data_IF_154738846840
#
_entry.id   IF_154738846840
#
_cell.length_a   1.000
_cell.length_b   1.000
_cell.length_c   1.000
_cell.angle_alpha   90.00
_cell.angle_beta   90.00
_cell.angle_gamma   90.00
#
_symmetry.space_group_name_H-M   'P 1'
#
loop_
_entity.id
_entity.type
_entity.pdbx_description
1 polymer ?
#
# COMPACT_ATOMS: atom_id res chain seq x y z
N UNK A 1 62.75 -56.28 -31.24
CA UNK A 1 62.85 -57.71 -31.17
C UNK A 1 62.11 -58.21 -32.13
N UNK A 2 62.25 -58.44 -33.01
CA UNK A 2 61.58 -59.10 -34.51
C UNK A 2 60.60 -58.51 -34.60
N UNK A 3 60.46 -58.02 -36.08
CA UNK A 3 61.11 -58.87 -37.39
C UNK A 3 59.93 -59.36 -38.13
N UNK A 4 59.65 -58.99 -39.52
CA UNK A 4 58.73 -59.37 -41.03
C UNK A 4 58.13 -58.63 -41.36
N UNK A 5 58.45 -57.68 -42.70
CA UNK A 5 59.05 -57.90 -44.02
C UNK A 5 58.22 -59.11 -44.56
N UNK A 6 57.81 -58.38 -46.21
CA UNK A 6 57.20 -58.94 -47.28
C UNK A 6 56.29 -57.77 -47.81
N UNK A 7 56.18 -57.15 -48.59
CA UNK A 7 56.21 -56.89 -50.33
C UNK A 7 55.37 -57.95 -50.88
N UNK A 8 54.65 -57.56 -51.40
CA UNK A 8 54.26 -57.63 -52.91
C UNK A 8 53.91 -56.66 -53.97
N UNK A 9 54.63 -56.03 -55.47
CA UNK A 9 54.24 -54.88 -55.82
C UNK A 9 53.53 -55.30 -57.03
N UNK A 10 52.62 -55.12 -57.76
CA UNK A 10 51.87 -54.28 -59.18
C UNK A 10 50.62 -54.61 -59.22
N UNK A 11 49.85 -53.69 -59.93
CA UNK A 11 49.94 -53.13 -61.19
C UNK A 11 49.03 -51.86 -61.17
N UNK A 12 49.30 -50.98 -61.89
CA UNK A 12 48.93 -49.26 -62.07
C UNK A 12 47.67 -49.46 -63.10
N UNK A 13 47.12 -49.20 -62.70
CA UNK A 13 45.81 -48.94 -63.78
C UNK A 13 45.08 -47.15 -63.57
N UNK A 14 46.23 -46.18 -64.50
CA UNK A 14 45.53 -44.98 -64.38
C UNK A 14 43.51 -44.25 -64.93
N UNK A 15 42.77 -44.19 -63.49
CA UNK A 15 41.85 -43.54 -64.47
C UNK A 15 41.65 -41.85 -63.73
N UNK A 16 41.22 -41.09 -64.82
CA UNK A 16 41.24 -39.64 -64.06
C UNK A 16 40.44 -39.29 -63.42
N UNK A 17 40.54 -38.09 -62.41
CA UNK A 17 40.31 -37.64 -61.68
C UNK A 17 38.69 -37.04 -61.88
N UNK A 18 37.97 -37.02 -60.30
CA UNK A 18 36.78 -36.06 -60.31
C UNK A 18 36.54 -35.94 -59.27
N UNK A 19 36.85 -34.35 -58.37
CA UNK A 19 37.05 -33.98 -56.69
C UNK A 19 35.48 -33.82 -56.82
N UNK A 20 34.58 -34.87 -56.29
CA UNK A 20 33.42 -34.63 -55.76
C UNK A 20 33.44 -33.88 -54.43
N UNK A 21 33.04 -32.75 -54.67
CA UNK A 21 32.24 -31.70 -53.23
C UNK A 21 31.39 -32.73 -52.68
N UNK A 22 31.39 -33.18 -51.74
CA UNK A 22 30.08 -33.83 -50.69
C UNK A 22 29.60 -32.94 -50.47
N UNK A 23 28.50 -32.76 -50.25
CA UNK A 23 27.75 -32.09 -50.14
C UNK A 23 27.10 -32.52 -48.52
N UNK A 24 27.25 -30.81 -48.07
CA UNK A 24 27.13 -31.27 -46.15
C UNK A 24 25.47 -31.53 -46.46
N UNK A 25 25.44 -32.38 -45.30
CA UNK A 25 24.00 -33.20 -44.94
C UNK A 25 22.93 -31.53 -44.60
N UNK A 26 21.88 -31.69 -45.20
CA UNK A 26 21.00 -30.95 -45.28
C UNK A 26 20.11 -30.95 -44.18
N UNK A 27 20.01 -29.48 -43.05
CA UNK A 27 19.55 -29.75 -41.77
C UNK A 27 17.96 -29.87 -42.33
N UNK A 28 16.99 -30.89 -41.34
CA UNK A 28 16.13 -30.73 -41.86
C UNK A 28 14.99 -29.83 -41.53
N UNK A 29 13.96 -29.85 -41.46
CA UNK A 29 12.83 -28.53 -41.23
C UNK A 29 13.31 -28.15 -40.18
N UNK A 30 13.29 -27.22 -38.94
CA UNK A 30 13.58 -26.93 -37.85
C UNK A 30 11.72 -26.80 -37.72
N UNK A 31 10.90 -27.27 -37.11
CA UNK A 31 10.14 -27.52 -36.96
C UNK A 31 8.84 -26.30 -36.18
N UNK A 32 8.63 -25.66 -36.69
CA UNK A 32 7.57 -24.27 -36.75
C UNK A 32 7.12 -24.43 -34.99
N UNK A 33 8.02 -24.06 -34.11
CA UNK A 33 7.07 -23.58 -32.61
C UNK A 33 5.41 -23.34 -32.81
N UNK A 34 4.72 -24.07 -32.51
CA UNK A 34 3.29 -23.59 -32.49
C UNK A 34 2.83 -23.83 -31.16
N UNK A 35 1.29 -22.86 -31.28
CA UNK A 35 0.48 -22.73 -29.81
C UNK A 35 -0.66 -22.97 -30.64
N UNK A 36 -1.98 -23.93 -29.88
CA UNK A 36 -3.25 -24.14 -30.06
C UNK A 36 -4.10 -22.78 -29.25
N UNK A 37 -4.80 -22.35 -29.79
CA UNK A 37 -5.72 -21.72 -29.59
C UNK A 37 -7.07 -22.27 -28.58
N UNK A 38 -6.94 -21.35 -27.81
CA UNK A 38 -7.82 -22.33 -26.13
C UNK A 38 -8.50 -21.59 -25.96
N UNK A 39 -9.73 -21.22 -25.16
CA UNK A 39 -10.61 -20.45 -24.56
C UNK A 39 -9.92 -21.04 -23.08
N UNK A 40 -9.82 -19.68 -22.56
CA UNK A 40 -8.80 -19.58 -21.45
C UNK A 40 -9.63 -18.73 -20.52
N UNK A 41 -10.19 -18.51 -19.36
CA UNK A 41 -10.72 -17.82 -18.24
C UNK A 41 -9.91 -16.71 -17.71
N UNK A 42 -10.21 -15.48 -18.26
CA UNK A 42 -9.84 -13.98 -18.17
C UNK A 42 -10.24 -13.07 -17.27
N UNK A 43 -10.00 -13.02 -16.24
CA UNK A 43 -10.35 -11.87 -16.15
C UNK A 43 -10.99 -10.77 -16.07
N UNK A 44 -12.78 -10.13 -16.25
CA UNK A 44 -12.75 -9.02 -16.47
C UNK A 44 -12.79 -7.74 -15.88
N UNK A 45 -12.18 -6.42 -15.84
CA UNK A 45 -11.72 -5.34 -15.46
C UNK A 45 -12.26 -4.60 -15.85
N UNK A 46 -12.80 -3.68 -14.78
CA UNK A 46 -13.71 -2.50 -15.45
C UNK A 46 -12.77 -1.50 -14.72
N UNK A 47 -12.13 0.09 -15.92
CA UNK A 47 -11.61 1.26 -14.92
C UNK A 47 -12.31 2.24 -14.71
N UNK A 48 -12.55 2.61 -13.07
CA UNK A 48 -13.38 4.13 -12.59
C UNK A 48 -12.14 4.47 -12.58
N UNK A 49 -12.22 6.38 -12.36
CA UNK A 49 -11.01 7.18 -11.82
C UNK A 49 -11.34 7.15 -10.27
N UNK A 50 -10.44 7.40 -9.82
CA UNK A 50 -10.26 7.64 -8.36
C UNK A 50 -9.55 9.20 -7.65
N UNK A 51 -9.66 9.39 -6.82
CA UNK A 51 -9.45 10.47 -6.05
C UNK A 51 -8.41 9.66 -4.81
N UNK A 52 -6.60 10.28 -4.95
CA UNK A 52 -5.89 10.40 -4.00
C UNK A 52 -6.20 11.11 -2.73
N UNK A 53 -6.17 10.07 -1.50
CA UNK A 53 -6.45 10.85 -0.24
C UNK A 53 -4.93 10.25 0.84
N UNK A 54 -4.65 10.82 1.62
CA UNK A 54 -3.51 10.43 2.77
C UNK A 54 -4.56 9.93 3.94
N UNK A 55 -4.08 9.12 4.12
CA UNK A 55 -4.96 8.09 5.49
C UNK A 55 -4.93 8.56 6.63
N UNK A 56 -3.78 9.63 7.01
CA UNK A 56 -3.77 10.85 8.03
C UNK A 56 -3.59 11.92 7.49
N UNK A 57 -4.36 12.22 7.83
CA UNK A 57 -4.69 13.68 7.37
C UNK A 57 -5.67 14.34 8.13
N UNK A 58 -5.00 15.70 9.01
CA UNK A 58 -5.58 16.39 10.51
C UNK A 58 -5.54 17.55 10.41
N UNK A 59 -6.63 18.79 11.31
CA UNK A 59 -5.97 20.14 11.50
C UNK A 59 -5.81 19.80 12.90
N UNK A 60 -4.72 20.49 13.56
CA UNK A 60 -4.54 20.42 15.20
C UNK A 60 -5.09 21.83 15.42
N UNK A 61 -5.70 21.49 16.38
CA UNK A 61 -6.41 22.47 17.21
C UNK A 61 -6.43 23.04 18.59
N UNK A 62 -6.36 24.33 19.24
CA UNK A 62 -5.88 24.81 20.26
C UNK A 62 -6.81 23.82 21.51
N UNK A 63 -5.94 23.35 22.44
CA UNK A 63 -6.99 22.59 23.50
C UNK A 63 -7.04 24.07 24.78
N UNK A 64 -6.47 24.52 24.65
CA UNK A 64 -6.29 25.79 25.89
C UNK A 64 -6.17 26.55 25.10
N UNK A 65 -6.76 28.38 25.88
CA UNK A 65 -6.26 29.73 25.56
C UNK A 65 -5.01 30.39 26.02
N UNK A 66 -4.65 30.85 25.17
CA UNK A 66 -3.20 31.60 25.17
C UNK A 66 -2.71 32.14 23.60
N UNK A 67 -1.35 32.98 24.21
CA UNK A 67 -0.79 33.85 23.35
C UNK A 67 0.54 32.80 23.26
N UNK A 68 0.55 32.38 21.41
CA UNK A 68 1.34 31.96 20.67
C UNK A 68 2.66 32.53 20.91
N UNK A 69 3.76 31.88 21.18
CA UNK A 69 4.88 32.19 22.21
C UNK A 69 5.87 31.70 20.63
N UNK A 70 5.84 30.74 19.76
CA UNK A 70 6.88 30.20 18.99
C UNK A 70 6.24 29.26 18.09
N UNK A 71 6.54 29.58 16.64
CA UNK A 71 5.88 27.97 15.81
C UNK A 71 7.13 27.46 14.96
N UNK A 72 7.50 26.10 15.91
CA UNK A 72 8.43 25.56 14.99
C UNK A 72 8.70 25.26 13.37
N UNK A 73 7.31 24.99 12.80
CA UNK A 73 7.44 24.74 11.32
C UNK A 73 6.65 25.79 10.45
N UNK A 74 7.01 25.94 9.13
CA UNK A 74 6.17 26.57 8.44
C UNK A 74 5.51 25.64 7.08
N UNK A 75 4.53 26.17 6.34
CA UNK A 75 3.81 25.47 5.27
C UNK A 75 5.06 25.08 4.52
N UNK A 76 5.31 23.52 4.18
CA UNK A 76 5.55 22.89 3.02
C UNK A 76 6.78 22.12 3.72
N UNK A 77 7.26 22.32 5.25
CA UNK A 77 8.05 21.65 6.13
C UNK A 77 7.75 20.47 6.38
N UNK A 78 8.62 19.00 6.43
CA UNK A 78 8.56 17.68 7.04
C UNK A 78 8.88 18.05 8.91
N UNK A 79 7.31 17.45 9.02
CA UNK A 79 7.62 17.09 10.67
C UNK A 79 7.67 15.91 11.33
N UNK A 80 8.28 15.44 12.30
CA UNK A 80 8.50 13.76 12.85
C UNK A 80 6.81 13.56 13.68
N UNK A 81 6.78 12.73 14.26
CA UNK A 81 5.70 12.66 14.58
C UNK A 81 6.58 13.02 16.75
N UNK A 82 5.52 13.47 17.10
CA UNK A 82 6.06 14.07 18.62
C UNK A 82 6.68 15.45 18.49
N UNK A 83 7.15 15.64 17.18
CA UNK A 83 7.30 17.41 17.29
C UNK A 83 6.77 18.10 17.52
N UNK A 84 7.56 19.45 18.09
CA UNK A 84 6.77 20.35 18.96
C UNK A 84 6.64 21.41 17.49
N UNK A 85 5.14 21.45 17.63
CA UNK A 85 4.32 22.67 16.34
C UNK A 85 4.56 24.02 16.75
N UNK A 86 3.67 23.85 18.24
CA UNK A 86 3.49 25.18 18.80
C UNK A 86 3.63 25.15 19.89
N UNK A 87 4.43 26.36 20.45
CA UNK A 87 4.37 26.80 21.99
C UNK A 87 3.66 27.76 22.31
N UNK A 88 2.55 28.20 23.34
CA UNK A 88 1.68 29.18 24.03
C UNK A 88 2.78 29.83 25.31
N UNK A 89 2.98 30.96 25.39
CA UNK A 89 3.08 31.40 26.51
C UNK A 89 2.38 30.48 27.38
N UNK A 90 3.08 30.14 28.92
CA UNK A 90 2.44 29.19 29.86
C UNK A 90 3.04 29.73 31.16
N UNK A 91 3.56 30.60 31.18
CA UNK A 91 3.92 31.05 32.55
C UNK A 91 2.56 31.52 33.66
N UNK A 92 1.56 31.80 33.36
CA UNK A 92 0.56 31.33 34.08
C UNK A 92 0.35 30.12 34.53
N UNK A 93 0.06 29.11 33.54
CA UNK A 93 0.05 27.26 34.05
C UNK A 93 1.15 26.98 34.54
N UNK A 94 2.99 27.06 34.60
CA UNK A 94 3.20 27.17 35.55
C UNK A 94 3.56 27.67 36.71
N UNK A 95 2.75 28.58 37.34
CA UNK A 95 2.28 29.16 38.43
C UNK A 95 1.58 28.71 38.96
N UNK A 96 0.22 27.92 38.42
CA UNK A 96 -0.70 27.36 39.04
C UNK A 96 -0.07 26.14 39.41
N UNK A 97 1.14 25.26 38.47
CA UNK A 97 1.70 23.84 38.83
C UNK A 97 2.14 23.99 39.94
N UNK A 98 3.43 25.05 40.58
CA UNK A 98 3.68 25.45 41.55
C UNK A 98 3.02 25.76 42.57
N UNK A 99 1.49 26.55 42.53
CA UNK A 99 0.89 26.45 43.28
C UNK A 99 0.21 25.44 43.83
N UNK A 100 -0.10 24.16 42.97
CA UNK A 100 -1.15 23.11 43.10
C UNK A 100 0.58 21.83 44.37
N UNK A 101 1.82 21.95 43.50
CA UNK A 101 2.88 21.23 44.16
C UNK A 101 3.20 21.60 45.55
N UNK A 102 3.14 23.05 45.92
CA UNK A 102 2.71 23.75 47.41
C UNK A 102 1.62 23.10 48.10
N UNK A 103 0.78 22.89 47.77
CA UNK A 103 -0.52 22.50 48.79
C UNK A 103 -0.31 21.03 48.87
N UNK A 104 0.16 20.04 47.64
CA UNK A 104 0.67 19.10 47.85
C UNK A 104 1.69 18.54 48.59
N UNK A 105 2.68 19.08 48.88
CA UNK A 105 3.64 18.85 49.80
C UNK A 105 3.32 19.74 51.33
N UNK A 106 2.17 20.61 51.20
CA UNK A 106 1.67 20.81 52.86
C UNK A 106 0.53 19.38 52.82
N UNK A 107 -0.11 18.97 52.16
CA UNK A 107 -1.09 17.67 52.45
C UNK A 107 0.01 16.74 52.77
N UNK A 108 1.08 16.48 51.90
CA UNK A 108 2.10 15.18 52.29
C UNK A 108 2.62 15.59 53.73
N UNK A 109 2.79 16.77 54.55
CA UNK A 109 3.00 17.11 55.82
C UNK A 109 2.13 16.79 56.85
N UNK A 110 1.12 17.18 56.28
CA UNK A 110 0.18 16.84 57.36
C UNK A 110 -0.40 15.85 57.93
N UNK A 111 -0.39 14.70 56.67
CA UNK A 111 -0.71 13.18 56.39
C UNK A 111 0.82 12.84 57.15
N UNK A 112 1.98 12.96 57.17
CA UNK A 112 3.19 12.35 58.29
C UNK A 112 2.83 13.06 59.43
N UNK A 113 2.55 13.70 59.93
CA UNK A 113 2.10 14.11 61.01
C UNK A 113 0.78 13.21 61.32
N UNK A 114 -0.08 13.08 61.10
CA UNK A 114 -1.61 12.57 61.42
C UNK A 114 -0.80 10.70 61.77
N UNK A 115 0.36 10.39 60.62
CA UNK A 115 0.63 9.17 60.79
C UNK A 115 1.18 8.66 62.04
N UNK A 116 2.59 9.98 62.41
CA UNK A 116 2.83 9.93 63.57
C UNK A 116 2.22 9.77 64.99
N UNK A 117 0.62 10.36 64.97
CA UNK A 117 -0.34 10.91 65.85
C UNK A 117 -0.64 9.13 66.39
N UNK A 118 -1.31 8.76 64.92
CA UNK A 118 -1.91 7.74 65.04
C UNK A 118 -0.91 6.28 65.22
N UNK A 119 0.62 6.68 64.67
CA UNK A 119 1.47 5.35 65.82
C UNK A 119 1.71 5.49 67.15
N UNK A 120 1.62 6.79 67.75
CA UNK A 120 1.72 7.21 68.72
C UNK A 120 0.28 6.59 70.09
N UNK A 121 -0.62 6.59 69.32
CA UNK A 121 -1.84 6.51 70.21
C UNK A 121 -2.09 5.14 70.20
N UNK A 122 -1.79 4.22 69.05
CA UNK A 122 -1.74 2.86 68.89
C UNK A 122 -0.61 2.10 69.64
N UNK A 123 0.63 2.87 70.21
CA UNK A 123 1.34 2.11 71.14
C UNK A 123 0.99 2.45 72.31
N UNK A 124 0.46 3.74 72.80
CA UNK A 124 0.05 4.21 74.08
C UNK A 124 -1.05 2.89 74.47
N UNK A 125 -2.49 2.40 73.89
CA UNK A 125 -3.18 1.82 73.84
C UNK A 125 -2.86 0.43 74.02
N UNK A 126 -1.91 -0.26 73.19
CA UNK A 126 -0.97 -1.49 73.58
C UNK A 126 -0.82 -1.45 74.86
N UNK A 127 -0.35 -0.35 75.17
CA UNK A 127 0.74 -0.42 76.92
C UNK A 127 -0.57 -0.66 77.54
N UNK A 128 -1.83 0.22 77.67
CA UNK A 128 -3.22 0.37 78.20
C UNK A 128 -3.23 1.60 79.25
N UNK A 129 -2.31 2.25 78.69
CA UNK A 129 -2.29 3.53 78.92
C UNK A 129 -3.40 4.49 77.78
N UNK A 130 -3.66 4.52 76.91
CA UNK A 130 -4.64 4.89 75.61
C UNK A 130 -6.04 4.69 76.23
N UNK A 131 -6.88 5.40 75.75
CA UNK A 131 -8.22 5.82 75.48
C UNK A 131 -8.62 4.72 74.37
N UNK A 132 -9.48 4.32 73.76
CA UNK A 132 -9.98 3.97 72.60
C UNK A 132 -10.66 4.71 71.77
N UNK A 133 -10.98 5.93 72.14
CA UNK A 133 -11.25 7.10 71.70
C UNK A 133 -10.58 7.82 71.21
N UNK A 134 -9.31 7.97 71.46
CA UNK A 134 -7.89 8.83 71.01
C UNK A 134 -7.45 7.74 70.24
N UNK A 135 -7.67 6.78 70.11
CA UNK A 135 -7.01 5.82 69.17
C UNK A 135 -8.36 6.09 67.65
N UNK A 136 -8.85 5.96 67.95
CA UNK A 136 -9.99 6.27 66.92
C UNK A 136 -10.31 7.42 66.46
N UNK A 137 -10.17 8.68 66.99
CA UNK A 137 -9.78 9.97 66.79
C UNK A 137 -8.39 9.97 65.35
N UNK A 138 -7.06 9.53 65.91
CA UNK A 138 -5.79 9.49 65.11
C UNK A 138 -5.89 9.01 64.08
N UNK A 139 -7.17 7.80 63.96
CA UNK A 139 -7.18 6.63 63.07
C UNK A 139 -7.74 7.86 61.69
N UNK A 140 -8.96 8.11 62.51
CA UNK A 140 -9.94 9.28 61.87
C UNK A 140 -9.45 10.49 61.07
N UNK A 141 -8.45 10.70 62.07
CA UNK A 141 -7.07 12.34 61.52
C UNK A 141 -6.41 11.59 59.99
N UNK A 142 -5.61 10.46 60.61
CA UNK A 142 -4.70 9.71 59.72
C UNK A 142 -5.69 9.34 57.95
N UNK A 143 -7.03 9.18 58.21
CA UNK A 143 -7.54 8.71 57.30
C UNK A 143 -8.42 9.97 56.33
N UNK A 144 -8.29 11.07 57.10
CA UNK A 144 -8.81 11.99 56.84
C UNK A 144 -7.73 13.23 55.81
N UNK A 145 -6.06 12.69 56.37
CA UNK A 145 -4.88 13.61 55.73
C UNK A 145 -5.05 12.38 54.46
N UNK A 146 -4.61 11.08 54.79
CA UNK A 146 -4.34 10.41 53.37
C UNK A 146 -5.51 10.73 52.46
N UNK A 147 -6.98 11.21 52.91
CA UNK A 147 -7.43 11.26 51.44
C UNK A 147 -7.80 12.75 51.08
N UNK A 148 -6.93 13.76 51.56
CA UNK A 148 -6.09 15.51 50.91
C UNK A 148 -5.05 14.80 50.10
N UNK A 149 -4.15 14.47 50.87
CA UNK A 149 -3.04 13.97 50.00
C UNK A 149 -3.77 13.36 48.37
N UNK A 150 -4.51 12.41 48.53
CA UNK A 150 -4.92 11.63 47.28
C UNK A 150 -5.71 13.14 46.08
N UNK A 151 -6.46 13.99 46.88
CA UNK A 151 -7.27 15.44 46.08
C UNK A 151 -6.20 16.09 45.79
N UNK A 152 -5.58 16.56 46.54
CA UNK A 152 -4.02 17.25 45.94
C UNK A 152 -3.34 16.76 45.13
N UNK A 153 -3.05 15.52 44.95
CA UNK A 153 -2.50 14.65 44.02
C UNK A 153 -3.08 14.92 42.42
N UNK A 154 -4.57 14.53 42.81
CA UNK A 154 -5.11 14.87 41.55
C UNK A 154 -5.50 16.35 41.04
N UNK A 155 -5.35 17.50 41.39
CA UNK A 155 -4.94 18.53 41.34
C UNK A 155 -3.78 19.30 40.50
N UNK A 156 -2.53 18.53 41.21
CA UNK A 156 -1.57 18.40 40.47
C UNK A 156 -1.58 17.96 39.06
N UNK A 157 -2.19 16.98 39.24
CA UNK A 157 -2.72 16.19 37.78
C UNK A 157 -3.58 16.71 36.93
N UNK A 158 -4.45 17.50 37.16
CA UNK A 158 -5.27 18.69 36.63
C UNK A 158 -4.91 19.34 35.87
N UNK A 159 -3.80 20.27 36.70
CA UNK A 159 -3.03 20.84 36.32
C UNK A 159 -1.51 21.03 35.35
N UNK A 160 -0.53 19.70 35.64
CA UNK A 160 -0.13 19.73 34.78
C UNK A 160 -0.91 18.90 32.99
N UNK A 161 -1.69 18.48 33.62
CA UNK A 161 -2.78 18.34 31.42
C UNK A 161 -2.70 19.84 30.81
N UNK A 162 -3.06 20.83 31.94
CA UNK A 162 -3.58 22.05 31.65
C UNK A 162 -2.08 22.79 31.04
N UNK A 163 -0.62 22.82 31.66
CA UNK A 163 0.35 22.71 31.35
C UNK A 163 0.61 22.31 29.82
N UNK A 164 0.41 20.70 29.96
CA UNK A 164 0.95 20.49 28.61
C UNK A 164 0.19 20.31 27.39
N UNK A 165 -1.19 21.34 27.34
CA UNK A 165 -2.09 21.83 26.37
C UNK A 165 -1.24 23.11 25.77
N UNK A 166 -0.31 23.85 26.74
CA UNK A 166 0.32 24.73 26.07
C UNK A 166 1.92 24.72 24.84
N UNK A 167 2.22 22.97 25.05
CA UNK A 167 2.64 22.51 23.91
C UNK A 167 1.87 21.49 22.97
N UNK A 168 1.81 22.25 21.80
CA UNK A 168 0.98 21.62 20.61
C UNK A 168 2.11 20.44 19.85
N UNK A 169 1.72 19.61 19.45
CA UNK A 169 3.24 18.22 19.21
C UNK A 169 2.28 17.75 18.17
N UNK A 170 2.91 17.15 16.71
CA UNK A 170 2.59 16.67 15.79
C UNK A 170 2.08 15.07 15.77
N UNK A 171 0.80 14.49 15.74
CA UNK A 171 0.10 13.40 16.19
C UNK A 171 0.66 12.41 15.19
N UNK A 172 1.11 12.41 13.93
CA UNK A 172 1.97 11.62 13.21
C UNK A 172 3.56 11.95 12.56
N UNK A 173 3.96 11.55 11.63
CA UNK A 173 4.72 12.11 10.41
C UNK A 173 4.58 13.06 8.99
N UNK A 174 4.58 14.01 8.75
CA UNK A 174 4.17 14.16 7.35
C UNK A 174 4.44 15.87 6.94
N UNK A 175 3.61 16.21 6.14
CA UNK A 175 3.83 17.83 5.82
C UNK A 175 2.95 18.46 6.02
N UNK A 176 3.90 19.62 6.70
CA UNK A 176 2.66 20.70 6.88
C UNK A 176 1.90 21.05 6.14
N UNK A 177 0.70 21.58 5.50
CA UNK A 177 0.34 22.15 4.58
C UNK A 177 -0.65 23.30 4.26
N UNK A 178 -1.06 23.96 5.91
CA UNK A 178 -1.58 25.17 6.06
C UNK A 178 -1.27 25.68 7.76
N UNK A 179 -0.54 26.46 7.35
CA UNK A 179 -0.44 26.89 8.88
C UNK A 179 -1.59 28.33 9.10
N UNK A 180 -2.44 28.44 10.39
CA UNK A 180 -3.88 28.82 10.91
C UNK A 180 -3.31 30.22 11.80
N UNK A 181 -2.30 30.25 11.90
CA UNK A 181 -1.90 31.46 13.33
C UNK A 181 -0.52 31.48 12.77
N UNK A 182 -0.22 33.08 13.51
CA UNK A 182 0.81 33.79 13.94
C UNK A 182 1.73 34.08 15.08
N UNK A 183 3.15 33.84 15.14
CA UNK A 183 3.33 34.69 16.81
C UNK A 183 2.91 35.93 17.28
N UNK A 184 2.66 35.67 18.40
CA UNK A 184 2.40 36.51 18.90
C UNK A 184 0.57 36.42 19.03
N UNK A 185 -0.55 35.89 18.33
CA UNK A 185 -1.39 36.20 18.29
C UNK A 185 -2.33 35.15 19.57
N UNK A 186 -3.05 35.81 20.04
CA UNK A 186 -4.09 34.92 20.70
C UNK A 186 -5.20 34.10 20.60
N UNK A 187 -5.24 32.48 20.77
CA UNK A 187 -6.05 31.87 20.47
C UNK A 187 -6.85 31.06 21.73
N UNK A 188 -8.03 30.58 20.90
CA UNK A 188 -8.89 30.31 22.14
C UNK A 188 -9.47 28.77 21.90
N UNK A 189 -9.22 27.60 23.12
CA UNK A 189 -9.69 26.34 22.35
C UNK A 189 -10.87 26.12 21.31
N UNK A 190 -10.16 24.99 20.22
CA UNK A 190 -11.31 24.25 19.47
C UNK A 190 -11.12 25.26 18.34
N UNK A 191 -9.99 26.34 18.28
CA UNK A 191 -9.30 27.16 17.04
C UNK A 191 -8.40 26.40 16.24
N UNK A 192 -8.55 26.33 14.99
CA UNK A 192 -7.08 25.95 14.26
C UNK A 192 -6.29 26.36 14.02
N UNK A 193 -4.67 25.37 14.60
CA UNK A 193 -3.65 25.96 14.38
C UNK A 193 -2.64 25.59 13.27
N UNK A 194 -2.90 24.41 12.74
CA UNK A 194 -2.08 23.73 11.68
C UNK A 194 -2.47 22.55 11.31
N UNK A 195 -2.58 22.51 9.76
CA UNK A 195 -3.03 21.39 9.29
C UNK A 195 -2.06 20.83 8.70
N UNK A 196 -1.86 19.36 8.25
CA UNK A 196 -0.54 18.58 7.74
C UNK A 196 -1.82 17.27 7.43
N UNK A 197 -0.32 16.28 6.14
CA UNK A 197 -0.96 15.36 6.17
C UNK A 197 -0.19 14.49 6.01
N UNK A 198 0.25 13.33 5.77
CA UNK A 198 1.32 11.81 6.31
C UNK A 198 1.19 11.31 4.37
N UNK A 199 2.32 11.09 4.26
CA UNK A 199 2.74 10.48 2.95
C UNK A 199 2.93 9.23 2.60
N UNK A 200 3.02 8.60 4.08
CA UNK A 200 3.46 7.40 4.43
C UNK A 200 2.82 6.20 4.08
N UNK A 201 1.39 6.60 3.79
CA UNK A 201 0.10 5.77 3.88
C UNK A 201 -1.03 6.87 3.12
N UNK A 202 -1.44 6.27 1.98
CA UNK A 202 -2.08 6.74 0.83
C UNK A 202 -3.48 5.92 0.70
N UNK A 203 -4.18 5.99 0.47
CA UNK A 203 -5.50 5.30 -0.03
C UNK A 203 -6.11 6.16 -1.27
N UNK A 204 -6.86 5.37 -1.96
CA UNK A 204 -7.81 6.02 -2.88
C UNK A 204 -8.89 6.00 -2.96
N UNK A 205 -9.90 6.65 -3.18
CA UNK A 205 -11.26 7.25 -3.01
C UNK A 205 -11.90 6.63 -4.51
N UNK A 206 -12.80 5.73 -4.76
CA UNK A 206 -13.73 5.39 -5.95
C UNK A 206 -15.08 5.39 -5.67
N UNK A 207 -15.91 6.11 -6.57
CA UNK A 207 -17.41 5.74 -6.47
C UNK A 207 -17.71 4.81 -7.29
N UNK A 208 -18.17 3.62 -6.92
CA UNK A 208 -18.45 2.97 -7.77
C UNK A 208 -19.97 3.02 -8.29
N UNK A 209 -20.55 2.70 -9.51
CA UNK A 209 -22.14 2.28 -9.53
C UNK A 209 -22.66 0.96 -8.85
N UNK A 210 -23.91 0.75 -8.86
CA UNK A 210 -24.37 -0.15 -7.67
C UNK A 210 -23.90 -1.72 -8.79
N UNK A 211 -24.21 -1.85 -10.08
CA UNK A 211 -24.02 -3.16 -10.62
C UNK A 211 -22.55 -3.78 -10.45
N UNK A 212 -21.41 -2.65 -10.17
CA UNK A 212 -20.35 -2.98 -10.34
C UNK A 212 -20.22 -3.37 -8.83
N UNK A 213 -20.28 -2.53 -7.97
CA UNK A 213 -20.48 -2.83 -6.09
C UNK A 213 -20.73 -3.84 -6.11
N UNK A 214 -22.02 -4.49 -6.84
CA UNK A 214 -22.29 -6.00 -6.38
C UNK A 214 -21.47 -6.99 -6.44
N UNK A 215 -20.44 -6.84 -7.47
CA UNK A 215 -19.39 -7.88 -7.84
C UNK A 215 -18.07 -7.67 -7.06
N UNK A 216 -17.89 -6.49 -6.80
CA UNK A 216 -16.61 -6.27 -6.03
C UNK A 216 -16.95 -6.58 -4.40
N UNK A 217 -17.72 -6.51 -4.36
CA UNK A 217 -18.41 -7.42 -2.88
C UNK A 217 -17.85 -8.98 -2.69
N UNK A 218 -18.82 -9.84 -3.83
CA UNK A 218 -18.49 -11.13 -3.75
C UNK A 218 -17.08 -11.03 -4.02
N UNK A 219 -16.15 -10.47 -5.01
CA UNK A 219 -14.93 -10.94 -4.73
C UNK A 219 -13.97 -9.42 -5.33
N UNK A 220 -13.57 -9.40 -3.89
CA UNK A 220 -12.71 -7.66 -3.62
C UNK A 220 -11.35 -7.84 -4.37
N UNK A 221 -11.42 -7.34 -5.58
CA UNK A 221 -10.25 -6.94 -5.87
C UNK A 221 -10.00 -6.15 -6.97
N UNK A 222 -8.85 -5.14 -6.65
CA UNK A 222 -8.67 -3.93 -7.51
C UNK A 222 -6.70 -3.30 -7.06
N UNK A 223 -6.34 -2.82 -8.27
CA UNK A 223 -5.26 -2.48 -9.22
C UNK A 223 -5.63 -0.93 -8.85
N UNK A 224 -4.57 -0.36 -8.41
CA UNK A 224 -4.25 1.16 -9.55
C UNK A 224 -3.54 1.27 -10.57
N UNK A 225 -3.53 1.82 -11.56
CA UNK A 225 -3.06 1.82 -13.00
C UNK A 225 -2.45 3.55 -12.64
N UNK A 226 -1.12 3.11 -12.58
CA UNK A 226 0.14 4.38 -12.49
C UNK A 226 0.91 4.14 -13.87
N UNK A 227 1.67 5.61 -13.95
CA UNK A 227 2.78 5.12 -14.93
C UNK A 227 3.63 4.22 -14.88
N UNK A 228 3.91 3.72 -13.50
CA UNK A 228 5.09 2.52 -13.44
C UNK A 228 4.90 1.43 -13.92
N UNK A 229 3.14 1.24 -13.74
CA UNK A 229 2.58 -0.24 -13.82
C UNK A 229 1.26 -0.27 -12.75
N UNK A 230 0.78 -1.36 -12.77
CA UNK A 230 -0.20 -1.87 -11.88
C UNK A 230 0.26 -2.02 -10.55
N UNK A 231 -0.69 -1.33 -9.45
CA UNK A 231 0.01 -1.54 -7.51
C UNK A 231 -1.31 -2.43 -7.00
N UNK A 232 -1.36 -3.20 -6.78
CA UNK A 232 -2.45 -3.85 -6.43
C UNK A 232 -2.69 -3.41 -5.21
N UNK A 233 -4.05 -3.39 -4.98
CA UNK A 233 -4.65 -2.73 -3.58
C UNK A 233 -4.44 -3.60 -1.45
N UNK A 234 -4.14 -3.11 -1.21
CA UNK A 234 -3.44 -3.99 0.29
C UNK A 234 -5.16 -4.38 1.33
N UNK A 235 -6.26 -3.53 0.77
CA UNK A 235 -7.00 -3.75 1.24
C UNK A 235 -8.54 -3.04 0.65
N UNK A 236 -9.48 -3.51 0.33
CA UNK A 236 -10.69 -2.62 -0.31
C UNK A 236 -11.75 -2.72 0.82
N UNK A 237 -12.40 -1.39 0.93
CA UNK A 237 -13.76 -0.91 1.91
C UNK A 237 -14.29 -0.94 1.06
N UNK A 238 -15.68 -1.34 0.67
CA UNK A 238 -16.70 -1.20 0.17
C UNK A 238 -17.74 -0.98 1.09
N UNK A 239 -17.83 0.42 1.01
CA UNK A 239 -19.04 1.40 2.35
C UNK A 239 -20.71 0.53 1.84
N UNK A 240 -21.55 -0.04 3.10
CA UNK A 240 -22.74 -0.23 2.63
C UNK A 240 -23.75 1.04 2.58
N UNK A 241 -23.61 2.08 2.40
CA UNK A 241 -24.34 3.19 1.83
C UNK A 241 -24.01 3.71 0.44
N UNK A 242 -25.22 3.81 -0.13
CA UNK A 242 -25.09 4.78 -1.44
C UNK A 242 -25.55 5.93 -1.69
N UNK A 243 -25.06 6.56 -2.59
CA UNK A 243 -25.32 8.35 -2.69
C UNK A 243 -26.16 8.23 -3.12
N UNK A 244 -27.51 8.66 -2.76
CA UNK A 244 -28.96 9.20 -3.65
C UNK A 244 -28.93 9.78 -4.50
N UNK A 245 -28.08 10.68 -4.72
CA UNK A 245 -27.87 11.73 -5.77
C UNK A 245 -27.00 10.73 -6.97
N UNK A 246 -26.03 10.36 -7.12
CA UNK A 246 -25.34 10.06 -8.13
C UNK A 246 -25.56 8.40 -8.13
N UNK A 247 -26.63 7.51 -7.04
CA UNK A 247 -26.55 6.20 -7.33
C UNK A 247 -25.31 5.51 -7.26
N UNK A 248 -24.47 5.53 -6.79
CA UNK A 248 -22.78 5.03 -6.36
C UNK A 248 -22.83 4.59 -4.86
N UNK A 249 -21.72 3.42 -5.30
CA UNK A 249 -21.05 3.08 -3.49
C UNK A 249 -20.07 4.14 -3.77
N UNK A 250 -19.38 4.30 -2.26
CA UNK A 250 -17.98 4.46 -2.54
C UNK A 250 -17.40 3.43 -2.14
N UNK A 251 -15.93 3.59 -2.19
CA UNK A 251 -14.74 2.38 -2.17
C UNK A 251 -13.76 3.11 -1.87
N UNK A 252 -12.58 2.81 -0.58
CA UNK A 252 -11.38 2.72 -0.53
C UNK A 252 -10.47 1.50 -1.11
N UNK A 253 -9.82 2.08 -1.53
CA UNK A 253 -8.52 1.05 -1.57
C UNK A 253 -6.90 1.50 -0.93
N UNK A 254 -6.57 1.00 0.23
CA UNK A 254 -5.38 0.77 0.73
C UNK A 254 -4.28 0.77 -0.13
N UNK A 255 -3.56 1.25 -0.34
CA UNK A 255 -2.24 0.92 -0.57
C UNK A 255 -1.21 0.95 -0.21
N UNK A 256 -0.27 -0.70 -0.51
CA UNK A 256 0.67 -0.87 0.25
C UNK A 256 2.00 0.55 0.65
N UNK A 257 2.28 -0.11 1.83
CA UNK A 257 3.70 0.89 1.61
C UNK A 257 4.60 1.36 0.69
N UNK A 258 4.69 2.46 -0.07
CA UNK A 258 5.84 2.65 -0.95
C UNK A 258 5.44 4.50 -1.68
N UNK A 259 6.65 4.47 -2.39
CA UNK A 259 6.77 5.69 -3.04
C UNK A 259 5.80 5.31 -4.51
N UNK A 260 4.81 5.68 -4.89
CA UNK A 260 4.21 5.71 -6.18
C UNK A 260 4.25 6.93 -6.75
N UNK A 261 5.03 8.37 -6.38
CA UNK A 261 5.12 9.33 -6.97
C UNK A 261 3.39 10.12 -6.91
N UNK A 262 2.63 9.17 -6.16
CA UNK A 262 1.22 10.10 -5.86
C UNK A 262 1.08 11.01 -4.96
N UNK A 263 0.47 11.74 -4.63
CA UNK A 263 -0.04 13.32 -3.99
C UNK A 263 -1.27 13.18 -4.18
N UNK A 264 -2.09 13.30 -2.26
CA UNK A 264 -3.83 13.79 -1.97
C UNK A 264 -4.00 14.96 -2.93
N UNK A 265 -5.35 14.56 -3.41
CA UNK A 265 -5.67 15.08 -4.56
C UNK A 265 -5.93 14.99 -6.04
N UNK A 266 -4.75 13.85 -6.28
CA UNK A 266 -4.64 13.53 -7.50
C UNK A 266 -5.38 12.48 -8.18
N UNK A 267 -5.69 12.41 -9.63
CA UNK A 267 -7.05 11.54 -9.86
C UNK A 267 -5.68 10.74 -10.38
N UNK A 268 -6.60 8.90 -10.30
CA UNK A 268 -5.97 7.78 -10.79
C UNK A 268 -6.93 7.04 -10.99
N UNK A 269 -6.68 6.25 -12.05
CA UNK A 269 -7.62 4.85 -12.37
C UNK A 269 -7.50 3.85 -11.55
N UNK A 270 -8.30 2.82 -11.04
CA UNK A 270 -8.69 2.33 -10.36
C UNK A 270 -9.20 0.93 -11.25
N UNK A 271 -8.44 -0.32 -11.85
CA UNK A 271 -8.85 -1.27 -12.51
C UNK A 271 -9.41 -2.30 -11.19
N UNK A 272 -10.87 -2.43 -11.66
CA UNK A 272 -11.72 -3.46 -10.85
C UNK A 272 -12.28 -4.82 -11.37
N UNK A 273 -11.59 -5.92 -10.37
CA UNK A 273 -12.37 -7.17 -11.42
C UNK A 273 -13.85 -7.21 -10.98
N UNK A 274 -14.41 -7.59 -11.95
CA UNK A 274 -16.06 -7.69 -11.66
C UNK A 274 -16.17 -9.00 -12.39
N UNK A 275 -15.31 -9.80 -12.60
CA UNK A 275 -15.92 -11.37 -13.03
C UNK A 275 -14.72 -12.09 -13.88
N UNK A 276 -15.02 -12.62 -14.33
CA UNK A 276 -14.01 -13.72 -15.44
C UNK A 276 -15.06 -13.93 -16.85
N UNK A 277 -14.20 -14.51 -18.27
CA UNK A 277 -15.04 -14.57 -19.29
C UNK A 277 -14.23 -15.76 -19.68
N UNK A 278 -14.58 -16.65 -20.25
CA UNK A 278 -14.16 -17.40 -21.43
C UNK A 278 -13.53 -16.42 -22.62
N UNK A 279 -12.15 -16.33 -22.92
CA UNK A 279 -12.02 -15.79 -24.10
C UNK A 279 -10.90 -16.60 -24.66
N UNK A 280 -10.62 -16.57 -26.33
CA UNK A 280 -9.83 -17.42 -27.01
C UNK A 280 -8.59 -16.35 -26.88
N UNK A 281 -7.80 -16.98 -26.27
CA UNK A 281 -6.21 -16.74 -26.17
C UNK A 281 -5.41 -16.92 -27.15
N UNK A 282 -4.51 -16.52 -27.36
CA UNK A 282 -3.17 -16.69 -28.11
C UNK A 282 -2.09 -16.27 -27.73
N UNK A 283 -0.06 -16.82 -27.77
CA UNK A 283 0.57 -16.16 -27.20
C UNK A 283 0.91 -14.75 -27.79
N UNK A 284 1.07 -13.79 -27.21
CA UNK A 284 1.18 -12.75 -28.18
C UNK A 284 2.16 -12.79 -29.36
N UNK A 285 3.42 -13.32 -29.34
CA UNK A 285 4.36 -13.75 -30.25
C UNK A 285 3.80 -13.97 -31.49
N UNK A 286 2.62 -14.75 -31.34
CA UNK A 286 2.51 -14.90 -32.57
C UNK A 286 1.20 -14.39 -33.01
N UNK A 287 1.11 -13.02 -33.05
CA UNK A 287 0.33 -12.33 -33.68
C UNK A 287 1.49 -10.70 -34.46
N UNK A 288 1.02 -11.30 -35.91
CA UNK A 288 1.77 -10.32 -36.70
C UNK A 288 1.17 -9.00 -36.70
N UNK A 289 1.67 -7.81 -36.35
CA UNK A 289 1.59 -6.76 -36.78
C UNK A 289 2.28 -5.91 -38.41
N UNK A 290 1.52 -5.85 -39.32
CA UNK A 290 1.90 -5.45 -40.49
C UNK A 290 1.05 -4.18 -40.95
N UNK A 291 1.95 -3.15 -41.15
CA UNK A 291 0.96 -1.69 -40.77
C UNK A 291 -0.51 -2.08 -40.52
N UNK A 292 -1.15 -1.87 -40.88
CA UNK A 292 -2.92 -1.83 -40.48
C UNK A 292 -3.63 -2.91 -40.36
N UNK A 293 -2.89 -4.12 -40.64
CA UNK A 293 -3.57 -5.35 -41.21
C UNK A 293 -2.49 -6.19 -39.81
N UNK A 294 -3.91 -6.64 -39.06
CA UNK A 294 -3.31 -7.92 -37.53
C UNK A 294 -3.70 -9.05 -38.22
N UNK A 295 -2.67 -10.28 -38.30
CA UNK A 295 -2.84 -11.20 -38.66
C UNK A 295 -2.02 -12.09 -37.85
N UNK A 296 -2.97 -13.54 -38.22
CA UNK A 296 -1.57 -15.01 -37.51
C UNK A 296 -1.79 -15.92 -38.74
N UNK A 297 -0.52 -16.74 -38.30
CA UNK A 297 0.01 -17.79 -39.39
C UNK A 297 -0.93 -18.99 -39.07
N UNK A 298 -1.87 -19.64 -39.43
CA UNK A 298 -2.84 -21.07 -38.76
C UNK A 298 -2.11 -22.06 -39.58
N UNK A 299 -1.49 -23.28 -38.90
CA UNK A 299 -0.98 -23.75 -39.45
C UNK A 299 -2.58 -24.79 -39.44
N UNK A 300 -2.25 -25.38 -40.96
CA UNK A 300 -3.75 -26.53 -41.00
C UNK A 300 -2.77 -27.60 -42.06
N UNK A 301 -3.91 -28.69 -42.29
CA UNK A 301 -3.78 -29.51 -43.06
C UNK A 301 -2.93 -29.69 -45.07
N UNK A 302 -3.10 -28.16 -44.77
CA UNK A 302 -3.25 -27.85 -45.94
C UNK A 302 -1.74 -27.08 -46.18
N UNK A 303 -1.13 -26.89 -45.32
CA UNK A 303 -0.02 -25.64 -45.45
C UNK A 303 -0.21 -24.56 -44.51
N UNK A 304 0.41 -23.58 -44.41
CA UNK A 304 0.81 -22.06 -43.74
C UNK A 304 -0.19 -21.43 -44.06
N UNK A 305 -1.02 -20.56 -43.74
CA UNK A 305 -1.87 -19.56 -44.14
C UNK A 305 -2.05 -18.38 -43.44
N UNK A 306 -1.37 -17.22 -43.80
CA UNK A 306 -1.83 -16.05 -43.14
C UNK A 306 -3.87 -15.23 -42.87
N UNK A 307 -4.08 -14.97 -42.20
CA UNK A 307 -5.54 -15.11 -41.70
C UNK A 307 -5.44 -13.78 -40.94
N UNK A 308 -6.13 -13.01 -40.92
CA UNK A 308 -6.20 -11.42 -40.60
C UNK A 308 -7.00 -11.79 -39.60
N UNK A 309 -6.72 -11.24 -38.08
CA UNK A 309 -7.59 -11.34 -37.08
C UNK A 309 -7.72 -10.25 -36.13
N UNK A 310 -8.75 -10.09 -35.50
CA UNK A 310 -9.16 -9.09 -35.07
C UNK A 310 -9.04 -9.10 -33.16
N UNK A 311 -8.36 -8.46 -32.79
CA UNK A 311 -7.55 -8.67 -31.71
C UNK A 311 -8.07 -7.83 -30.35
N UNK A 312 -8.36 -8.50 -29.29
CA UNK A 312 -8.82 -7.67 -28.09
C UNK A 312 -7.90 -6.98 -26.87
N UNK A 313 -8.16 -7.98 -25.91
CA UNK A 313 -7.32 -6.99 -24.77
C UNK A 313 -5.93 -8.08 -24.49
N UNK A 314 -4.90 -7.48 -24.30
CA UNK A 314 -3.67 -8.51 -23.41
C UNK A 314 -3.57 -8.85 -22.26
N UNK A 315 -3.98 -9.94 -21.99
CA UNK A 315 -3.73 -10.24 -20.57
C UNK A 315 -2.11 -10.91 -20.60
N UNK A 316 -0.82 -10.38 -20.09
CA UNK A 316 0.26 -10.41 -19.96
C UNK A 316 0.82 -11.14 -21.79
N UNK A 317 1.78 -12.54 -21.17
CA UNK A 317 2.18 -12.80 -23.05
C UNK A 317 1.02 -13.35 -23.42
N UNK A 318 -0.17 -12.72 -23.53
CA UNK A 318 -1.68 -13.48 -24.07
C UNK A 318 -2.04 -12.49 -24.98
N UNK A 319 -2.54 -12.57 -26.15
CA UNK A 319 -3.67 -11.53 -26.98
C UNK A 319 -4.97 -12.08 -27.16
N UNK A 320 -6.17 -11.85 -26.58
CA UNK A 320 -7.65 -12.37 -26.48
C UNK A 320 -7.67 -11.98 -28.37
N UNK A 321 -8.39 -12.94 -28.79
CA UNK A 321 -9.04 -12.83 -30.40
C UNK A 321 -10.33 -12.82 -30.51
N UNK A 322 -11.05 -12.03 -30.78
CA UNK A 322 -12.44 -11.40 -31.07
C UNK A 322 -13.16 -12.06 -32.08
N UNK A 323 -11.97 -11.93 -33.49
CA UNK A 323 -12.65 -12.99 -34.66
C UNK A 323 -11.86 -13.35 -35.77
N UNK A 324 -11.75 -14.03 -36.33
CA UNK A 324 -11.03 -14.53 -37.68
C UNK A 324 -10.21 -15.86 -36.83
N UNK A 325 -10.32 -16.33 -35.80
CA UNK A 325 -9.58 -17.81 -35.68
C UNK A 325 -10.79 -18.01 -34.70
N UNK A 326 -10.38 -19.61 -34.73
CA UNK A 326 -11.63 -20.58 -34.14
C UNK A 326 -10.46 -21.26 -32.70
N UNK A 327 -11.51 -21.73 -31.74
CA UNK A 327 -10.50 -22.83 -31.11
C UNK A 327 -10.13 -24.06 -31.62
N UNK A 328 -9.47 -24.84 -30.92
CA UNK A 328 -8.40 -25.52 -31.68
C UNK A 328 -7.09 -25.27 -33.04
N UNK A 329 -7.17 -24.41 -33.32
CA UNK A 329 -6.84 -23.91 -34.44
C UNK A 329 -4.94 -23.80 -34.19
N UNK A 330 -4.11 -24.17 -34.69
CA UNK A 330 -2.69 -23.85 -34.66
C UNK A 330 -2.26 -23.22 -35.09
N UNK A 331 -1.55 -22.07 -34.42
CA UNK A 331 -0.90 -20.72 -34.35
C UNK A 331 0.46 -21.10 -34.44
N UNK A 332 1.01 -20.21 -35.88
CA UNK A 332 2.58 -20.42 -35.17
C UNK A 332 3.06 -19.21 -34.36
N UNK A 333 4.19 -19.44 -33.37
CA UNK A 333 4.16 -18.46 -32.69
C UNK A 333 5.62 -17.63 -33.16
N UNK A 334 6.48 -17.53 -33.97
CA UNK A 334 7.12 -17.09 -34.78
C UNK A 334 6.22 -16.27 -36.37
N UNK A 335 5.84 -15.39 -36.38
CA UNK A 335 4.95 -14.98 -37.96
C UNK A 335 6.58 -14.34 -38.65
N UNK A 336 7.37 -14.33 -38.51
CA UNK A 336 8.74 -13.66 -39.70
C UNK A 336 8.67 -15.39 -40.49
N UNK A 337 9.23 -16.33 -39.47
CA UNK A 337 9.64 -17.69 -39.68
C UNK A 337 8.55 -18.22 -40.91
N UNK A 338 7.51 -18.20 -40.24
CA UNK A 338 6.01 -18.69 -41.11
C UNK A 338 5.69 -17.80 -41.99
N UNK A 339 5.66 -16.98 -42.15
CA UNK A 339 6.00 -16.34 -43.04
C UNK A 339 7.32 -16.43 -44.19
N UNK A 340 8.13 -16.64 -44.03
CA UNK A 340 9.24 -17.02 -45.03
C UNK A 340 8.62 -18.52 -45.07
N UNK A 341 8.48 -19.50 -44.93
CA UNK A 341 7.79 -20.77 -44.80
C UNK A 341 6.67 -20.59 -45.65
N UNK A 342 6.01 -19.97 -45.22
CA UNK A 342 4.37 -20.19 -46.47
C UNK A 342 5.22 -19.59 -47.76
N UNK A 343 5.88 -18.45 -47.76
CA UNK A 343 6.45 -17.91 -49.61
C UNK A 343 7.60 -19.22 -49.64
N UNK A 344 7.82 -19.77 -49.68
CA UNK A 344 8.75 -21.24 -49.73
C UNK A 344 7.84 -22.46 -50.58
N UNK A 345 6.21 -22.09 -50.64
CA UNK A 345 5.60 -23.82 -50.72
C UNK A 345 5.83 -24.50 -50.14
N UNK A 346 6.62 -24.64 -49.11
CA UNK A 346 6.96 -26.28 -48.51
C UNK A 346 5.73 -26.34 -47.55
N UNK A 347 5.53 -27.58 -47.96
CA UNK A 347 4.40 -28.40 -47.04
C UNK A 347 5.09 -28.76 -45.66
N UNK A 348 4.38 -28.62 -44.30
CA UNK A 348 4.04 -28.91 -43.30
C UNK A 348 4.08 -30.37 -43.25
N UNK A 349 5.15 -31.02 -43.42
CA UNK A 349 5.20 -32.65 -43.22
C UNK A 349 5.03 -32.88 -41.92
N UNK A 350 3.78 -33.76 -41.52
CA UNK A 350 3.53 -34.69 -40.12
C UNK A 350 4.84 -35.29 -39.83
N UNK A 351 4.99 -35.76 -38.66
CA UNK A 351 5.08 -36.56 -37.62
C UNK A 351 5.03 -36.68 -36.46
#
# INVERSE_FOLDING_TARGET
MVSRLQIFSFTALTATAFLLSAPAPAQGPEALESAVATFESAAVERIFDGTVEAVHQATVSAQTAGRIAEVGYDVDDYVEAGAVLIRFTDVEQRSALRQAEAQLAEARARRTEADEEYRRAENLKERGLGSQRDLDTALASRKTAAARVASAESAVEAVRQQLAYTVVTAPYPGIVTERHIEVGESVTPGQPLMSGLSLDRLRVVVDLPQSVASEVRKNPSAALITAEGQVDAEEITLFPIADPVTNTFRVRLELPEGQYGLYPGMFVKAAFRIGEAERLLVPSSAVLHRSEVTAVYVIGETGLRLRQVRTGQSFGDRTEILAGLSAGEQVALDPVRAGIAAKSGREVSDD
#
